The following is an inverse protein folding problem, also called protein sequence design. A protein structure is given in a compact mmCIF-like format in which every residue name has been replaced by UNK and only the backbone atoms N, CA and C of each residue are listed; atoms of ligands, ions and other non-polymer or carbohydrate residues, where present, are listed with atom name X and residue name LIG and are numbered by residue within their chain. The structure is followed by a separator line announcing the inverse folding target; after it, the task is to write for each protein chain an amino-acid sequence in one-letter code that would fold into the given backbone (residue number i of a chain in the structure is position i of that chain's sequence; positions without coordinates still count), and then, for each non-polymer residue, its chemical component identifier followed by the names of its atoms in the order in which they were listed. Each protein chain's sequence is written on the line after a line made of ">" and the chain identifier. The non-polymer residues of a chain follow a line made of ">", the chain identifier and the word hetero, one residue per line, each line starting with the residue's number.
data_IF_105789945637
#
_entry.id   IF_105789945637
#
_cell.length_a   1.000
_cell.length_b   1.000
_cell.length_c   1.000
_cell.angle_alpha   90.00
_cell.angle_beta   90.00
_cell.angle_gamma   90.00
#
_symmetry.space_group_name_H-M   'P 1'
#
loop_
_entity.id
_entity.type
_entity.pdbx_description
1 polymer ?
#
# COMPACT_ATOMS: atom_id res chain seq x y z
N UNK A 1 -19.45 1.09 -1.98
CA UNK A 1 -19.85 -0.91 -1.63
C UNK A 1 -19.21 -1.44 -0.54
N UNK A 2 -19.73 -1.95 0.07
CA UNK A 2 -19.29 -2.89 1.09
C UNK A 2 -18.34 -4.01 0.01
N UNK A 3 -17.18 -3.92 0.47
CA UNK A 3 -15.95 -5.13 -0.17
C UNK A 3 -15.79 -5.72 0.33
N UNK A 4 -15.85 -7.07 0.35
CA UNK A 4 -15.03 -8.14 1.23
C UNK A 4 -13.61 -8.70 0.32
N UNK A 5 -12.94 -9.48 0.83
CA UNK A 5 -11.24 -9.67 -0.16
C UNK A 5 -10.61 -10.48 1.01
N UNK A 6 -9.56 -11.37 0.35
CA UNK A 6 -8.61 -11.99 1.25
C UNK A 6 -7.42 -11.91 0.08
N UNK A 7 -6.30 -12.20 0.33
CA UNK A 7 -5.18 -13.35 -0.32
C UNK A 7 -5.96 -14.72 0.23
N UNK A 8 -5.51 -15.36 -1.14
CA UNK A 8 -5.25 -16.78 -1.02
C UNK A 8 -4.39 -17.17 0.47
N UNK A 9 -4.46 -18.53 0.60
CA UNK A 9 -3.87 -19.12 1.52
C UNK A 9 -3.50 -18.56 3.25
N UNK A 10 -2.54 -18.75 3.63
CA UNK A 10 -1.87 -18.52 4.64
C UNK A 10 -0.62 -19.06 5.25
N UNK A 11 0.39 -18.24 6.34
CA UNK A 11 1.64 -19.06 6.49
C UNK A 11 1.54 -20.49 6.80
N UNK A 12 0.46 -21.09 7.77
CA UNK A 12 -0.06 -22.17 8.05
C UNK A 12 -0.45 -23.21 7.23
N UNK A 13 -1.23 -22.97 5.85
CA UNK A 13 -2.28 -23.77 4.99
C UNK A 13 -1.50 -23.02 3.46
N UNK A 14 0.14 -23.08 3.30
CA UNK A 14 0.47 -22.37 1.99
C UNK A 14 0.38 -22.36 0.79
N UNK A 15 0.35 -21.74 0.08
CA UNK A 15 -0.40 -21.73 -1.59
C UNK A 15 1.04 -22.38 -2.24
N UNK A 16 0.94 -22.24 -3.91
CA UNK A 16 2.11 -22.51 -4.78
C UNK A 16 3.17 -22.07 -4.51
N UNK A 17 4.02 -22.88 -4.86
CA UNK A 17 5.87 -22.00 -4.60
C UNK A 17 6.47 -21.91 -5.68
N UNK A 18 7.35 -21.27 -6.77
CA UNK A 18 8.15 -21.44 -7.49
C UNK A 18 9.35 -20.64 -7.40
N UNK A 19 9.60 -19.57 -8.01
CA UNK A 19 10.63 -18.63 -8.55
C UNK A 19 10.35 -17.71 -7.45
N UNK A 20 9.10 -17.09 -6.84
CA UNK A 20 8.39 -16.82 -5.48
C UNK A 20 7.74 -17.65 -4.93
N UNK A 21 7.25 -17.13 -3.79
CA UNK A 21 5.95 -17.74 -2.55
C UNK A 21 4.67 -17.24 -2.95
N UNK A 22 3.70 -17.89 -3.46
CA UNK A 22 2.27 -17.54 -3.47
C UNK A 22 2.03 -16.75 -2.01
N UNK A 23 2.23 -17.49 -1.14
CA UNK A 23 1.46 -16.82 0.48
C UNK A 23 2.06 -15.44 0.62
N UNK A 24 3.04 -15.78 0.46
CA UNK A 24 3.96 -13.89 0.71
C UNK A 24 3.54 -13.44 -0.26
N UNK A 25 3.87 -13.41 -1.74
CA UNK A 25 3.62 -12.07 -3.05
C UNK A 25 2.11 -11.92 -2.87
N UNK A 26 1.32 -12.94 -2.63
CA UNK A 26 -0.12 -12.56 -3.35
C UNK A 26 -1.00 -11.39 -2.01
N UNK A 27 -0.38 -12.22 -0.45
CA UNK A 27 -0.60 -11.15 0.68
C UNK A 27 -0.36 -9.77 0.38
N UNK A 28 0.94 -9.44 0.12
CA UNK A 28 1.63 -7.86 -0.35
C UNK A 28 0.87 -7.28 -1.15
N UNK A 29 0.22 -7.77 -2.98
CA UNK A 29 -0.71 -7.45 -3.88
C UNK A 29 -2.37 -7.24 -2.73
N UNK A 30 -2.26 -7.99 -2.26
CA UNK A 30 -3.68 -7.46 -1.34
C UNK A 30 -3.91 -6.85 -0.92
N UNK A 31 -2.55 -6.51 -0.02
CA UNK A 31 -2.74 -5.21 1.20
C UNK A 31 -2.61 -3.93 0.51
N UNK A 32 -1.98 -4.04 -0.72
CA UNK A 32 -2.22 -2.84 -1.51
C UNK A 32 -3.48 -2.28 -1.87
N UNK A 33 -3.97 -3.58 -3.11
CA UNK A 33 -5.76 -3.43 -3.12
C UNK A 33 -6.33 -3.39 -2.40
N UNK A 34 -6.44 -3.67 -1.14
CA UNK A 34 -7.13 -3.22 0.03
C UNK A 34 -6.73 -1.64 0.72
N UNK A 35 -5.38 -1.27 0.54
CA UNK A 35 -5.58 0.23 0.87
C UNK A 35 -5.68 1.50 0.16
N UNK A 36 -5.87 0.71 -1.84
CA UNK A 36 -6.91 1.67 -2.17
C UNK A 36 -7.86 1.67 -2.00
N UNK A 37 -8.82 0.30 -1.85
CA UNK A 37 -10.28 0.00 -2.09
C UNK A 37 -10.64 1.04 -0.64
N UNK A 38 -10.19 0.72 0.64
CA UNK A 38 -10.53 1.36 1.91
C UNK A 38 -10.57 2.87 1.81
N UNK A 39 -10.08 3.42 0.47
CA UNK A 39 -10.04 5.11 0.66
C UNK A 39 -11.63 5.41 -0.03
N UNK A 40 -12.52 4.92 -0.66
CA UNK A 40 -14.07 5.33 -1.25
C UNK A 40 -14.91 3.87 -1.08
N UNK A 41 -14.84 3.30 -0.25
CA UNK A 41 -15.73 1.69 0.22
C UNK A 41 -15.19 1.64 1.60
N UNK A 42 -16.59 0.75 2.08
CA UNK A 42 -16.15 -0.36 3.42
C UNK A 42 -15.28 -1.45 2.81
N UNK A 43 -14.41 -1.63 3.63
CA UNK A 43 -13.46 -2.91 3.36
C UNK A 43 -13.83 -4.20 4.46
N UNK A 44 -13.88 -4.79 4.19
CA UNK A 44 -14.10 -6.01 4.91
C UNK A 44 -12.76 -7.34 4.58
N UNK A 45 -11.92 -7.04 5.44
CA UNK A 45 -10.65 -8.03 5.40
C UNK A 45 -11.28 -9.25 6.00
N UNK A 46 -11.22 -10.52 5.05
CA UNK A 46 -11.85 -11.96 4.81
C UNK A 46 -10.61 -13.05 5.43
N UNK A 47 -9.26 -12.16 5.55
CA UNK A 47 -8.19 -13.01 5.58
C UNK A 47 -8.33 -14.08 6.84
N UNK A 48 -7.60 -15.29 7.10
CA UNK A 48 -8.28 -15.53 8.38
C UNK A 48 -6.47 -15.74 9.52
N UNK A 49 -5.99 -14.91 8.73
CA UNK A 49 -4.86 -15.12 9.72
C UNK A 49 -3.82 -16.32 9.34
N UNK A 50 -3.35 -17.14 10.68
CA UNK A 50 -2.88 -18.06 10.49
C UNK A 50 -3.21 -18.85 11.02
N UNK A 51 -3.95 -20.09 10.43
CA UNK A 51 -5.05 -21.37 10.28
C UNK A 51 -4.33 -22.22 10.00
N UNK A 52 -4.09 -23.46 10.39
CA UNK A 52 -3.72 -24.77 10.05
C UNK A 52 -4.81 -25.51 9.32
N UNK A 53 -4.47 -26.16 7.98
CA UNK A 53 -6.14 -26.37 7.37
C UNK A 53 -6.45 -25.41 6.12
N UNK A 54 -6.39 -26.12 4.68
CA UNK A 54 -6.58 -25.02 3.70
C UNK A 54 -8.09 -25.47 3.23
N UNK A 55 -8.66 -26.11 3.96
CA UNK A 55 -10.32 -26.14 3.74
C UNK A 55 -10.95 -25.06 5.10
N UNK A 56 -10.12 -25.10 5.76
CA UNK A 56 -10.82 -24.39 7.31
C UNK A 56 -10.46 -22.89 7.17
N UNK A 57 -9.40 -22.55 6.56
CA UNK A 57 -9.24 -21.26 6.60
C UNK A 57 -9.87 -20.75 5.21
N UNK A 58 -9.98 -21.44 4.20
CA UNK A 58 -10.94 -21.19 2.70
C UNK A 58 -12.30 -20.90 3.40
N UNK A 59 -13.13 -22.05 4.21
CA UNK A 59 -14.39 -21.62 4.77
C UNK A 59 -14.42 -20.44 5.97
N UNK A 60 -13.18 -19.80 6.17
CA UNK A 60 -13.34 -18.90 7.00
C UNK A 60 -13.42 -17.42 6.64
N UNK A 61 -13.18 -17.58 5.16
CA UNK A 61 -12.80 -16.14 4.25
C UNK A 61 -14.37 -16.20 4.24
N UNK A 62 -14.48 -17.10 3.27
CA UNK A 62 -16.01 -17.22 2.56
C UNK A 62 -17.14 -17.00 4.07
N UNK A 63 -17.39 -17.47 5.18
CA UNK A 63 -18.25 -17.36 6.16
C UNK A 63 -18.17 -16.01 6.17
N UNK A 64 -16.75 -15.34 6.59
CA UNK A 64 -16.48 -14.10 6.79
C UNK A 64 -17.17 -13.24 5.91
N UNK A 65 -17.46 -13.39 4.63
CA UNK A 65 -17.82 -12.11 3.24
C UNK A 65 -19.37 -12.13 3.60
N UNK A 66 -20.06 -13.53 4.07
CA UNK A 66 -20.94 -13.92 4.20
C UNK A 66 -21.65 -13.01 5.00
N UNK A 67 -21.87 -13.76 6.46
CA UNK A 67 -22.05 -13.01 7.31
C UNK A 67 -21.60 -11.29 7.45
N UNK A 68 -21.32 -11.16 7.16
CA UNK A 68 -20.43 -9.60 6.93
C UNK A 68 -21.77 -8.28 5.76
N UNK A 69 -22.39 -9.60 4.74
CA UNK A 69 -23.21 -9.26 4.00
C UNK A 69 -22.82 -8.06 2.78
N UNK A 70 -21.71 -8.68 2.36
CA UNK A 70 -20.48 -7.74 1.17
C UNK A 70 -21.48 -7.64 0.13
N UNK A 71 -20.83 -6.72 -0.46
CA UNK A 71 -21.54 -6.42 -1.96
C UNK A 71 -20.78 -7.09 -3.00
N UNK A 72 -19.97 -7.12 -3.10
CA UNK A 72 -18.86 -8.57 -4.01
C UNK A 72 -17.74 -8.89 -2.87
N UNK A 73 -17.01 -9.42 -3.58
CA UNK A 73 -16.15 -10.36 -3.03
C UNK A 73 -14.91 -10.36 -4.03
N UNK A 74 -13.46 -10.25 -3.72
CA UNK A 74 -12.43 -10.70 -4.38
C UNK A 74 -11.62 -11.85 -3.85
N UNK A 75 -10.87 -12.66 -4.35
CA UNK A 75 -9.58 -13.00 -3.60
C UNK A 75 -8.22 -13.27 -4.92
N UNK A 76 -7.17 -12.73 -4.17
CA UNK A 76 -5.82 -12.51 -5.03
C UNK A 76 -4.73 -14.06 -4.70
N UNK A 77 -4.20 -14.72 -5.76
CA UNK A 77 -3.75 -15.74 -6.13
C UNK A 77 -2.23 -15.13 -6.98
N UNK A 78 -1.68 -16.23 -6.53
CA UNK A 78 -0.37 -16.35 -7.99
C UNK A 78 -1.11 -18.48 -8.40
N UNK A 79 -0.64 -17.96 -9.49
CA UNK A 79 -0.88 -19.43 -10.17
C UNK A 79 0.04 -20.47 -10.04
N UNK A 80 0.07 -21.64 -10.32
CA UNK A 80 1.28 -22.18 -10.76
C UNK A 80 0.75 -23.49 -11.78
N UNK A 81 1.41 -23.69 -12.69
CA UNK A 81 1.04 -25.42 -13.85
C UNK A 81 2.38 -26.16 -13.94
N UNK A 82 3.43 -25.20 -13.79
CA UNK A 82 4.95 -26.39 -14.02
C UNK A 82 5.47 -26.39 -12.59
N UNK A 83 6.37 -26.88 -12.92
CA UNK A 83 7.75 -26.97 -11.48
C UNK A 83 8.54 -26.28 -11.83
N UNK A 84 9.04 -25.62 -13.52
CA UNK A 84 9.97 -24.30 -13.56
C UNK A 84 8.94 -23.96 -15.36
N UNK A 85 9.41 -22.52 -15.45
CA UNK A 85 9.00 -22.29 -16.90
C UNK A 85 9.57 -21.48 -17.24
N UNK A 86 10.25 -20.95 -18.56
CA UNK A 86 11.45 -20.16 -19.19
C UNK A 86 10.06 -19.22 -19.66
N UNK A 87 9.55 -18.33 -19.66
CA UNK A 87 8.98 -17.21 -20.29
C UNK A 87 7.73 -16.59 -19.79
N UNK A 88 6.92 -16.16 -20.06
CA UNK A 88 5.61 -15.55 -19.49
C UNK A 88 4.43 -16.26 -19.86
N UNK A 89 3.25 -16.06 -18.93
CA UNK A 89 2.09 -17.36 -18.55
C UNK A 89 1.02 -16.62 -18.77
N UNK A 90 1.32 -15.18 -17.55
CA UNK A 90 0.12 -13.94 -17.47
C UNK A 90 -0.91 -14.33 -16.35
N UNK A 91 -1.95 -13.87 -16.46
CA UNK A 91 -2.89 -13.40 -15.69
C UNK A 91 -4.35 -14.22 -16.06
N UNK A 92 -4.87 -14.58 -15.31
CA UNK A 92 -6.26 -15.11 -15.52
C UNK A 92 -6.94 -14.62 -14.03
N UNK A 93 -8.34 -14.37 -14.59
CA UNK A 93 -9.53 -13.98 -13.44
C UNK A 93 -10.94 -15.15 -13.58
N UNK A 94 -11.20 -15.83 -12.42
CA UNK A 94 -12.11 -16.84 -12.48
C UNK A 94 -13.33 -16.33 -11.93
N UNK A 95 -14.24 -16.58 -12.38
CA UNK A 95 -15.26 -16.12 -11.93
C UNK A 95 -16.77 -17.01 -12.05
N UNK A 96 -17.86 -17.21 -11.27
CA UNK A 96 -19.25 -17.78 -11.93
C UNK A 96 -19.84 -17.37 -13.14
N UNK A 97 -20.32 -18.88 -13.59
CA UNK A 97 -20.77 -18.93 -14.88
C UNK A 97 -21.77 -17.91 -15.39
N UNK A 98 -22.80 -17.12 -14.38
CA UNK A 98 -24.11 -16.63 -14.41
C UNK A 98 -23.82 -15.12 -13.70
N UNK A 99 -22.82 -14.98 -13.37
CA UNK A 99 -22.15 -13.60 -12.98
C UNK A 99 -22.44 -12.44 -13.63
N UNK A 100 -22.93 -11.42 -13.12
CA UNK A 100 -23.38 -10.79 -13.87
C UNK A 100 -22.20 -9.62 -14.61
N UNK A 101 -23.21 -8.89 -15.88
CA UNK A 101 -21.79 -8.55 -16.68
C UNK A 101 -20.91 -7.13 -16.07
N UNK A 102 -21.77 -6.75 -14.84
CA UNK A 102 -20.99 -6.01 -13.89
C UNK A 102 -19.34 -6.40 -13.17
N UNK A 103 -19.65 -8.02 -13.01
CA UNK A 103 -18.55 -8.71 -12.46
C UNK A 103 -17.59 -8.90 -14.05
N UNK A 104 -18.24 -9.20 -14.73
CA UNK A 104 -17.19 -9.50 -16.33
C UNK A 104 -16.37 -7.84 -16.56
N UNK A 105 -17.48 -7.16 -16.18
CA UNK A 105 -16.29 -5.61 -16.80
C UNK A 105 -15.12 -5.36 -15.98
N UNK A 106 -15.55 -5.94 -14.59
CA UNK A 106 -14.46 -5.28 -13.25
C UNK A 106 -13.55 -6.29 -13.85
N UNK A 107 -13.74 -7.71 -13.84
CA UNK A 107 -12.50 -8.24 -14.03
C UNK A 107 -11.81 -8.13 -15.35
N UNK A 108 -12.46 -7.78 -16.89
CA UNK A 108 -11.78 -7.03 -17.87
C UNK A 108 -10.99 -6.11 -17.49
N UNK A 109 -11.54 -5.20 -17.02
CA UNK A 109 -10.50 -3.82 -16.33
C UNK A 109 -9.41 -4.08 -16.05
N UNK A 110 -9.27 -5.50 -14.83
CA UNK A 110 -8.24 -5.93 -14.19
C UNK A 110 -7.17 -6.14 -14.85
N UNK A 111 -7.90 -7.60 -15.76
CA UNK A 111 -7.15 -8.24 -16.82
C UNK A 111 -6.39 -7.46 -17.84
N UNK A 112 -6.72 -5.94 -17.96
CA UNK A 112 -6.76 -4.73 -18.84
C UNK A 112 -5.64 -4.11 -18.72
N UNK A 113 -5.73 -4.28 -16.98
CA UNK A 113 -4.47 -3.28 -16.24
C UNK A 113 -3.27 -4.19 -16.38
N UNK A 114 -3.32 -5.15 -15.29
CA UNK A 114 -2.26 -6.23 -16.43
C UNK A 114 -1.52 -6.42 -17.46
N UNK A 115 -2.06 -6.28 -18.45
CA UNK A 115 -1.71 -6.41 -19.76
C UNK A 115 -0.96 -5.15 -20.21
N UNK A 116 -1.40 -3.64 -19.64
CA UNK A 116 -0.50 -2.56 -19.67
C UNK A 116 1.00 -2.77 -18.71
N UNK A 117 0.93 -3.70 -18.18
CA UNK A 117 2.18 -3.99 -17.45
C UNK A 117 2.57 -5.03 -17.99
N UNK A 118 2.25 -5.54 -18.81
CA UNK A 118 2.64 -6.64 -19.46
C UNK A 118 3.09 -7.84 -19.39
N UNK A 119 1.81 -8.13 -18.48
CA UNK A 119 1.33 -9.54 -18.19
C UNK A 119 0.76 -9.87 -19.23
N UNK A 120 0.39 -11.42 -19.46
CA UNK A 120 -0.55 -11.84 -20.87
C UNK A 120 -1.65 -11.91 -19.79
N UNK A 121 -2.70 -11.63 -21.07
CA UNK A 121 -4.26 -11.74 -20.92
C UNK A 121 -4.80 -13.08 -21.52
N UNK A 122 -4.83 -13.69 -20.35
CA UNK A 122 -5.44 -15.21 -20.40
C UNK A 122 -6.98 -15.31 -20.62
N UNK A 123 -7.64 -14.14 -20.22
CA UNK A 123 -9.36 -13.49 -20.11
C UNK A 123 -9.59 -14.53 -19.05
N UNK A 124 -10.84 -14.45 -18.92
CA UNK A 124 -11.77 -14.51 -17.63
C UNK A 124 -12.03 -16.01 -18.22
N UNK A 125 -12.44 -17.00 -17.10
CA UNK A 125 -12.68 -18.48 -16.92
C UNK A 125 -13.58 -18.56 -15.81
N UNK A 126 -14.32 -19.36 -16.27
CA UNK A 126 -15.44 -19.69 -15.69
C UNK A 126 -15.67 -21.48 -14.47
N UNK A 127 -15.53 -21.35 -13.32
CA UNK A 127 -16.40 -22.69 -12.28
C UNK A 127 -17.37 -22.54 -11.81
N UNK A 128 -18.17 -23.42 -11.53
CA UNK A 128 -18.69 -24.03 -10.19
C UNK A 128 -18.23 -24.63 -9.71
N UNK A 129 -17.13 -25.13 -9.13
CA UNK A 129 -16.39 -25.90 -8.44
C UNK A 129 -15.76 -25.08 -7.08
N UNK A 130 -15.32 -23.78 -7.94
CA UNK A 130 -13.79 -23.02 -6.90
C UNK A 130 -14.85 -22.50 -5.67
N UNK A 131 -14.34 -23.10 -4.15
CA UNK A 131 -15.55 -22.45 -3.55
C UNK A 131 -15.77 -21.16 -2.96
N UNK A 132 -14.96 -20.23 -3.33
CA UNK A 132 -15.04 -18.89 -2.86
C UNK A 132 -16.36 -18.34 -4.57
N UNK A 133 -16.11 -18.98 -5.13
CA UNK A 133 -16.87 -18.54 -6.47
C UNK A 133 -18.90 -19.13 -6.30
N UNK A 134 -18.54 -20.44 -5.33
CA UNK A 134 -19.91 -20.90 -5.20
C UNK A 134 -20.46 -21.47 -3.95
N UNK A 135 -19.78 -20.83 -3.42
CA UNK A 135 -20.41 -20.68 -1.92
C UNK A 135 -20.11 -19.26 -1.01
N UNK A 136 -19.83 -18.39 -1.66
CA UNK A 136 -20.37 -16.85 -1.40
C UNK A 136 -21.98 -16.31 -1.73
N UNK A 137 -22.57 -15.38 -0.84
CA UNK A 137 -23.99 -15.00 -1.28
C UNK A 137 -23.71 -13.97 -1.96
N UNK A 138 -22.84 -13.33 -2.48
CA UNK A 138 -22.57 -12.02 -3.45
C UNK A 138 -21.91 -12.57 -4.60
N UNK A 139 -21.88 -11.83 -5.64
CA UNK A 139 -20.81 -11.64 -7.02
C UNK A 139 -19.03 -11.70 -6.05
N UNK A 140 -18.88 -12.29 -7.27
CA UNK A 140 -17.23 -13.26 -6.60
C UNK A 140 -16.39 -13.21 -7.62
N UNK A 141 -14.75 -12.90 -7.48
CA UNK A 141 -13.95 -13.49 -8.17
C UNK A 141 -12.56 -13.98 -7.92
N UNK A 142 -11.61 -15.08 -8.17
CA UNK A 142 -10.36 -15.53 -8.08
C UNK A 142 -9.34 -14.32 -8.47
N UNK A 143 -8.56 -13.62 -8.19
CA UNK A 143 -7.32 -13.21 -9.60
C UNK A 143 -6.26 -13.83 -8.93
N UNK A 144 -6.13 -14.76 -10.22
CA UNK A 144 -4.87 -15.21 -10.39
C UNK A 144 -3.70 -14.03 -11.14
N UNK A 145 -3.23 -13.75 -10.55
CA UNK A 145 -2.51 -12.23 -11.03
C UNK A 145 -1.31 -12.54 -12.07
N UNK A 146 -0.28 -13.84 -11.86
CA UNK A 146 0.59 -14.43 -12.82
C UNK A 146 1.26 -15.84 -12.10
N UNK A 147 1.97 -16.17 -12.64
CA UNK A 147 2.39 -18.11 -12.46
C UNK A 147 3.63 -17.75 -11.82
N UNK A 148 3.56 -18.21 -10.52
CA UNK A 148 4.67 -18.43 -9.29
C UNK A 148 6.57 -18.82 -9.64
N UNK A 149 5.94 -19.81 -10.47
CA UNK A 149 7.13 -20.13 -11.75
C UNK A 149 7.62 -19.48 -13.09
N UNK A 150 6.99 -18.89 -13.52
CA UNK A 150 7.24 -18.23 -14.54
C UNK A 150 8.52 -17.17 -14.85
N UNK A 151 9.34 -17.26 -15.50
CA UNK A 151 10.35 -16.47 -15.19
C UNK A 151 10.04 -15.14 -15.63
N UNK A 152 9.47 -14.82 -16.93
CA UNK A 152 9.09 -13.46 -17.36
C UNK A 152 7.91 -12.58 -16.59
N UNK A 153 7.24 -13.65 -16.14
CA UNK A 153 6.08 -13.18 -15.43
C UNK A 153 6.41 -12.59 -13.45
N UNK A 154 7.45 -13.59 -13.29
CA UNK A 154 8.07 -12.40 -11.48
C UNK A 154 8.93 -11.62 -12.13
N UNK A 155 9.64 -11.76 -13.40
CA UNK A 155 10.64 -10.54 -13.90
C UNK A 155 9.72 -9.20 -13.96
N UNK A 156 8.44 -9.14 -14.23
CA UNK A 156 7.61 -8.44 -14.60
C UNK A 156 6.96 -7.51 -12.99
N UNK A 157 6.47 -8.68 -12.26
CA UNK A 157 6.43 -8.71 -11.02
C UNK A 157 7.60 -7.80 -10.10
N UNK A 158 8.49 -8.34 -10.30
CA UNK A 158 9.64 -7.34 -9.77
C UNK A 158 10.31 -6.25 -9.73
N UNK A 159 9.70 -5.99 -11.20
CA UNK A 159 10.17 -4.49 -12.11
C UNK A 159 8.78 -3.26 -11.51
N UNK A 160 7.42 -4.17 -11.40
CA UNK A 160 6.53 -3.10 -11.07
C UNK A 160 6.38 -3.05 -9.55
N UNK A 161 6.34 -4.29 -8.67
CA UNK A 161 6.20 -4.00 -7.23
C UNK A 161 4.69 -4.65 -6.88
N UNK A 162 4.77 -4.76 -5.94
CA UNK A 162 3.27 -4.98 -5.10
C UNK A 162 1.95 -4.27 -5.53
N UNK A 163 2.65 -2.25 -5.61
CA UNK A 163 2.04 -1.45 -5.23
C UNK A 163 1.34 -1.42 -6.42
N UNK A 164 1.93 -1.27 -7.89
CA UNK A 164 1.61 -0.98 -8.77
C UNK A 164 0.10 -2.54 -9.61
N UNK A 165 0.91 -3.68 -8.66
CA UNK A 165 -0.66 -4.33 -8.88
C UNK A 165 -1.43 -4.37 -8.17
N UNK A 166 -1.58 -4.39 -7.21
CA UNK A 166 -2.40 -3.59 -6.11
C UNK A 166 -3.71 -2.40 -6.37
N UNK A 167 -2.87 -1.64 -7.19
CA UNK A 167 -3.55 -0.65 -7.50
C UNK A 167 -4.59 -0.97 -9.37
N UNK A 168 -3.66 -1.58 -10.01
CA UNK A 168 -4.33 -2.46 -11.33
C UNK A 168 -5.48 -2.89 -10.54
N UNK A 169 -5.17 -3.99 -9.64
CA UNK A 169 -6.71 -4.33 -9.41
C UNK A 169 -7.56 -3.10 -8.45
N UNK A 170 -7.77 -2.42 -7.48
CA UNK A 170 -8.47 -1.81 -6.87
C UNK A 170 -8.91 -0.93 -8.15
N UNK A 171 -8.26 -0.31 -8.93
CA UNK A 171 -8.94 0.77 -10.23
C UNK A 171 -9.64 -0.66 -11.51
N UNK A 172 -9.43 -1.71 -11.14
CA UNK A 172 -10.54 -2.88 -12.30
C UNK A 172 -11.94 -2.85 -11.43
N UNK A 173 -11.83 -2.48 -10.28
CA UNK A 173 -12.71 -2.80 -9.20
C UNK A 173 -13.65 -1.73 -9.38
N UNK A 174 -13.09 -0.50 -9.28
CA UNK A 174 -13.49 0.74 -8.87
C UNK A 174 -12.64 1.49 -9.76
N UNK A 175 -13.07 1.59 -11.14
CA UNK A 175 -12.63 2.95 -12.01
C UNK A 175 -12.08 4.04 -11.45
N UNK A 176 -12.59 4.53 -10.40
CA UNK A 176 -12.90 6.16 -9.72
C UNK A 176 -11.77 5.85 -9.33
N UNK A 177 -10.97 4.92 -8.53
CA UNK A 177 -9.43 4.78 -7.88
C UNK A 177 -8.57 5.31 -8.76
N UNK A 178 -8.40 7.18 -8.99
CA UNK A 178 -6.92 7.20 -9.35
C UNK A 178 -5.65 6.83 -8.39
N UNK A 179 -4.80 6.15 -9.69
CA UNK A 179 -3.56 6.88 -8.87
C UNK A 179 -2.76 8.13 -8.96
N UNK A 180 -3.71 8.57 -7.45
CA UNK A 180 -2.29 9.51 -7.11
C UNK A 180 -1.42 9.39 -6.32
N UNK A 181 -0.15 9.04 -7.33
CA UNK A 181 1.15 9.20 -6.92
C UNK A 181 0.89 9.16 -5.22
N UNK A 182 1.41 8.73 -4.93
CA UNK A 182 1.80 8.39 -3.67
C UNK A 182 2.66 9.11 -3.21
N UNK A 183 2.59 10.62 -2.36
CA UNK A 183 3.29 11.44 -1.71
C UNK A 183 3.82 10.13 -0.82
N UNK A 184 5.32 10.06 -0.64
CA UNK A 184 5.63 9.18 0.79
C UNK A 184 4.55 9.36 1.27
N UNK A 185 4.44 8.73 2.54
CA UNK A 185 3.15 9.21 3.75
C UNK A 185 5.30 9.57 5.00
N UNK A 186 5.29 10.74 4.31
CA UNK A 186 6.00 11.68 5.15
C UNK A 186 5.23 11.79 6.87
N UNK A 187 5.85 10.77 7.55
CA UNK A 187 5.34 11.05 8.95
C UNK A 187 5.54 12.35 9.84
N UNK A 188 4.54 13.53 9.47
CA UNK A 188 4.64 14.70 10.25
C UNK A 188 5.18 14.44 11.48
N UNK A 189 6.28 14.95 11.64
CA UNK A 189 7.23 15.18 12.83
C UNK A 189 6.47 16.05 13.96
N UNK A 190 6.91 15.93 15.09
CA UNK A 190 6.19 17.05 15.71
C UNK A 190 6.70 18.18 16.03
N UNK A 191 8.09 18.37 16.07
CA UNK A 191 9.02 19.50 15.77
C UNK A 191 9.68 19.75 14.63
N UNK A 192 10.13 21.14 14.04
CA UNK A 192 11.52 20.63 12.74
C UNK A 192 11.79 22.19 13.41
N UNK A 193 13.24 22.03 13.48
CA UNK A 193 14.37 23.35 13.78
C UNK A 193 14.56 23.74 12.01
N UNK A 194 14.91 24.74 11.87
CA UNK A 194 15.36 25.58 10.35
C UNK A 194 16.11 26.77 10.99
N UNK A 195 17.42 26.63 10.43
CA UNK A 195 18.26 27.90 10.55
C UNK A 195 18.66 28.05 9.04
N UNK A 196 19.37 29.34 9.07
CA UNK A 196 19.87 29.61 7.46
C UNK A 196 21.33 29.65 7.51
N UNK A 197 22.46 30.23 8.39
CA UNK A 197 23.77 30.49 8.56
C UNK A 197 24.40 29.58 9.53
N UNK A 198 25.72 28.88 9.72
CA UNK A 198 26.66 28.73 10.14
C UNK A 198 26.91 28.85 11.82
N UNK A 199 26.56 30.74 11.81
CA UNK A 199 26.47 31.24 12.95
C UNK A 199 25.26 30.97 13.67
N UNK A 200 24.27 30.79 13.59
CA UNK A 200 23.16 30.47 14.51
C UNK A 200 23.07 28.64 14.71
N UNK A 201 23.69 27.98 14.12
CA UNK A 201 23.40 26.33 13.64
C UNK A 201 23.33 25.81 14.95
N UNK A 202 24.46 26.25 15.70
CA UNK A 202 24.83 26.24 17.80
C UNK A 202 23.52 25.73 18.51
N UNK A 203 23.08 27.00 18.12
CA UNK A 203 21.77 27.76 18.61
C UNK A 203 20.57 26.46 18.26
N UNK A 204 20.46 26.31 16.93
CA UNK A 204 19.44 25.71 15.95
C UNK A 204 19.32 24.08 16.71
N UNK A 205 20.77 23.59 16.69
CA UNK A 205 20.64 22.10 17.43
C UNK A 205 21.02 22.32 18.79
N UNK A 206 21.05 22.68 19.81
CA UNK A 206 20.52 22.77 21.26
C UNK A 206 19.01 22.54 21.44
N UNK A 207 18.41 23.68 20.26
CA UNK A 207 17.22 23.40 20.47
C UNK A 207 16.61 22.03 19.92
N UNK A 208 17.05 21.51 19.03
CA UNK A 208 17.22 20.24 18.46
C UNK A 208 17.29 19.14 19.63
N UNK A 209 18.15 19.40 20.08
CA UNK A 209 18.56 17.92 21.19
C UNK A 209 17.63 18.20 22.02
N UNK A 210 17.09 19.37 22.51
CA UNK A 210 16.08 19.51 23.93
C UNK A 210 14.39 18.95 23.28
N UNK A 211 14.24 19.52 22.52
CA UNK A 211 12.98 18.68 22.26
C UNK A 211 12.88 17.16 21.35
N UNK A 212 14.26 16.76 20.92
CA UNK A 212 14.49 15.71 20.39
C UNK A 212 13.97 15.08 18.40
N UNK A 213 13.85 16.35 18.30
CA UNK A 213 13.47 16.96 17.04
C UNK A 213 14.25 17.30 15.93
N UNK A 214 14.39 17.17 14.73
CA UNK A 214 15.18 16.80 13.57
C UNK A 214 15.45 18.66 13.66
N UNK A 215 17.01 19.15 13.16
CA UNK A 215 17.01 20.11 12.49
C UNK A 215 17.95 20.15 10.97
N UNK A 216 17.35 21.21 10.20
CA UNK A 216 17.56 21.36 8.68
C UNK A 216 18.38 22.75 8.67
N UNK A 217 19.05 23.03 7.56
CA UNK A 217 19.35 24.29 7.03
C UNK A 217 18.11 24.22 6.39
N UNK A 218 17.30 25.55 6.17
CA UNK A 218 16.47 26.64 5.17
C UNK A 218 16.76 26.18 3.76
N UNK A 219 17.94 25.65 3.29
CA UNK A 219 18.38 25.77 1.83
C UNK A 219 18.21 23.59 1.40
N UNK A 220 17.63 23.29 2.13
CA UNK A 220 17.30 21.85 2.56
C UNK A 220 16.24 21.04 2.74
N UNK A 221 15.30 22.21 3.12
CA UNK A 221 13.96 22.73 3.82
C UNK A 221 12.97 22.35 2.49
N UNK A 222 11.96 21.36 2.56
CA UNK A 222 10.74 21.06 1.75
C UNK A 222 9.89 20.67 2.33
N UNK A 223 9.06 21.79 2.83
CA UNK A 223 7.82 21.52 3.11
C UNK A 223 6.40 20.05 2.72
N UNK A 224 7.16 19.74 1.54
CA UNK A 224 6.33 18.39 0.96
C UNK A 224 6.63 17.10 1.57
N UNK A 225 8.17 17.15 1.71
CA UNK A 225 8.94 15.79 2.02
C UNK A 225 9.22 16.21 3.52
N UNK A 226 9.07 16.84 4.48
CA UNK A 226 9.59 17.27 5.45
C UNK A 226 8.53 18.23 6.79
N UNK A 227 6.80 17.34 6.81
CA UNK A 227 6.22 18.24 7.08
C UNK A 227 6.21 17.85 8.90
N UNK A 228 6.14 19.09 9.23
CA UNK A 228 5.97 18.95 10.79
C UNK A 228 4.82 19.81 11.18
N UNK A 229 4.13 19.34 12.51
CA UNK A 229 3.52 20.02 13.41
C UNK A 229 3.51 21.12 14.05
N UNK A 230 4.90 21.53 13.99
CA UNK A 230 5.69 23.16 14.77
C UNK A 230 6.75 23.13 14.12
N UNK A 231 7.22 24.35 13.13
CA UNK A 231 7.90 24.65 12.94
C UNK A 231 8.89 25.72 13.84
N UNK A 232 10.40 25.61 13.59
CA UNK A 232 10.81 26.42 14.57
C UNK A 232 12.27 26.96 13.67
N UNK A 233 11.99 28.24 14.00
CA UNK A 233 12.90 29.31 13.06
C UNK A 233 13.95 29.96 13.76
N UNK A 234 15.57 29.36 13.59
CA UNK A 234 16.38 29.74 14.66
C UNK A 234 17.71 30.52 14.08
N UNK A 235 17.66 31.85 14.36
CA UNK A 235 18.24 32.54 13.95
C UNK A 235 17.87 33.34 12.74
N UNK A 236 18.98 34.70 11.94
CA UNK A 236 18.42 35.40 11.08
C UNK A 236 18.26 34.90 9.94
N UNK A 237 17.68 35.71 8.97
CA UNK A 237 17.72 35.53 7.71
C UNK A 237 16.85 33.61 7.05
N UNK A 238 16.59 33.64 7.68
CA UNK A 238 15.31 32.35 7.45
C UNK A 238 14.03 33.25 6.66
N UNK A 239 13.86 32.43 5.54
CA UNK A 239 12.85 33.16 4.95
C UNK A 239 11.77 32.28 4.77
N UNK A 240 11.29 30.92 5.73
CA UNK A 240 10.85 29.78 5.78
C UNK A 240 9.92 30.09 6.88
N UNK A 241 8.81 30.44 6.78
CA UNK A 241 7.58 30.74 7.98
C UNK A 241 7.51 29.91 8.87
N UNK A 242 7.83 30.41 10.52
CA UNK A 242 7.79 29.22 11.64
C UNK A 242 6.78 29.84 12.49
N UNK A 243 6.13 28.69 13.19
CA UNK A 243 5.10 29.06 14.31
C UNK A 243 6.25 29.63 15.40
N UNK A 244 7.37 29.39 15.95
CA UNK A 244 7.80 30.06 16.72
C UNK A 244 9.09 30.40 16.25
N UNK A 245 9.78 31.62 16.52
CA UNK A 245 10.79 32.21 15.84
C UNK A 245 11.57 32.65 16.86
N UNK A 246 13.01 32.32 17.22
CA UNK A 246 14.51 32.89 18.06
C UNK A 246 15.03 32.63 17.32
N UNK A 247 15.30 34.56 17.34
CA UNK A 247 16.56 35.17 16.72
C UNK A 247 16.80 36.61 17.70
N UNK A 248 18.07 36.74 18.00
CA UNK A 248 18.62 37.97 17.94
C UNK A 248 19.67 38.77 17.07
N UNK A 249 19.91 39.76 17.63
CA UNK A 249 20.54 40.93 17.09
C UNK A 249 21.98 39.99 16.45
N UNK A 250 22.53 39.49 16.98
CA UNK A 250 23.56 38.43 16.65
C UNK A 250 23.83 37.29 17.07
N UNK A 251 24.84 36.50 16.92
CA UNK A 251 25.02 34.73 17.65
C UNK A 251 24.72 34.70 18.99
N UNK A 252 24.94 35.59 20.02
CA UNK A 252 25.03 35.58 21.47
C UNK A 252 23.48 35.48 21.56
N UNK A 253 22.80 36.73 21.29
CA UNK A 253 21.24 36.82 21.14
C UNK A 253 20.77 36.03 20.87
N UNK A 254 20.87 35.17 19.38
CA UNK A 254 19.89 33.97 19.60
C UNK A 254 20.21 32.74 20.11
N UNK A 255 21.29 32.53 20.42
CA UNK A 255 21.69 31.39 21.33
C UNK A 255 20.66 32.03 22.75
N UNK A 256 20.82 32.87 23.84
CA UNK A 256 20.36 33.76 24.58
C UNK A 256 18.62 33.34 24.51
N UNK A 257 18.02 33.66 23.15
CA UNK A 257 16.35 33.43 22.94
C UNK A 257 16.11 31.99 22.91
N UNK A 258 17.24 31.14 22.36
CA UNK A 258 17.05 29.67 22.77
C UNK A 258 16.86 29.24 24.24
N UNK A 259 17.86 29.46 24.95
CA UNK A 259 17.98 28.82 26.30
C UNK A 259 16.91 29.53 26.95
N UNK A 260 16.33 30.49 26.97
CA UNK A 260 15.19 31.53 27.39
C UNK A 260 13.92 30.46 27.17
N UNK A 261 14.11 30.32 26.03
CA UNK A 261 12.27 29.24 25.37
C UNK A 261 12.97 28.03 26.23
N UNK A 262 13.89 27.41 26.62
CA UNK A 262 14.25 26.31 27.03
C UNK A 262 14.73 25.94 28.53
N UNK A 263 13.73 27.58 28.82
CA UNK A 263 14.32 27.16 30.56
C UNK A 263 15.95 27.02 30.98
N UNK A 264 16.28 27.76 30.46
CA UNK A 264 18.43 27.54 30.99
C UNK A 264 18.84 28.59 31.19
N UNK A 265 18.28 29.20 31.29
CA UNK A 265 18.49 31.01 31.49
C UNK A 265 17.69 31.66 32.63
#
# INVERSE_FOLDING_TARGET
>A
MKIGGRSGHNPLAPGASGIIDETTEARKIFLYSKKYLEKSHQFIDCYPGNMNDASVELMWGINKANSSNVDFFYSIHLNKAYDSYNGAIGSEIWVYPNCSQATKDKANRILSNFQKLGFINRGIKFSTELAELNSTSMEAMIIECFFCEATKDVELYKKFGEDKLGFAIANGIDPTIQNSTPIPEVNKVKNLIIYNNDIDKRAAEYLADFLLSPVVRESNYNATTMPAEKIFVVGGGVKTKGDIRLEGSDRYETIKAVLKYMNKL
#
